data_IF_891232112171
#
_entry.id   IF_891232112171
#
_cell.length_a   1.000
_cell.length_b   1.000
_cell.length_c   1.000
_cell.angle_alpha   90.00
_cell.angle_beta   90.00
_cell.angle_gamma   90.00
#
_symmetry.space_group_name_H-M   'P 1'
#
loop_
_entity.id
_entity.type
_entity.pdbx_description
1 polymer ?
#
# COMPACT_ATOMS: atom_id res chain seq x y z
N UNK A 1 -18.79 -17.63 -2.86
CA UNK A 1 -18.59 -18.23 -4.20
C UNK A 1 -17.53 -16.67 -4.64
N UNK A 2 -16.25 -17.31 -4.93
CA UNK A 2 -15.52 -16.38 -5.35
C UNK A 2 -15.56 -15.53 -7.15
N UNK A 3 -15.62 -14.92 -7.30
CA UNK A 3 -15.86 -14.45 -8.70
C UNK A 3 -14.56 -14.93 -9.65
N UNK A 4 -14.56 -14.78 -10.85
CA UNK A 4 -13.78 -14.94 -11.71
C UNK A 4 -12.47 -14.02 -11.33
N UNK A 5 -11.09 -14.36 -11.36
CA UNK A 5 -10.27 -13.48 -11.65
C UNK A 5 -9.05 -14.01 -11.32
N UNK A 6 -7.81 -13.05 -12.24
CA UNK A 6 -6.83 -13.41 -12.46
C UNK A 6 -5.87 -12.47 -12.05
N UNK A 7 -5.02 -12.90 -10.79
CA UNK A 7 -3.58 -12.05 -10.12
C UNK A 7 -2.47 -12.33 -10.97
N UNK A 8 -1.64 -11.18 -10.90
CA UNK A 8 -0.35 -11.30 -11.04
C UNK A 8 0.49 -12.21 -9.90
N UNK A 9 1.49 -13.04 -10.09
CA UNK A 9 2.34 -13.27 -9.44
C UNK A 9 3.80 -13.41 -9.71
N UNK A 10 4.72 -13.30 -8.87
CA UNK A 10 5.84 -13.20 -8.78
C UNK A 10 6.70 -14.94 -8.09
N UNK A 11 7.21 -16.13 -8.92
CA UNK A 11 8.15 -16.79 -8.33
C UNK A 11 9.42 -16.74 -8.66
N UNK A 12 10.34 -16.26 -7.18
CA UNK A 12 11.94 -16.92 -7.18
C UNK A 12 12.11 -18.54 -7.32
N UNK A 13 13.17 -18.83 -7.73
CA UNK A 13 13.69 -20.01 -8.14
C UNK A 13 15.10 -19.75 -8.61
N UNK A 14 15.41 -20.93 -8.67
CA UNK A 14 17.11 -20.79 -8.97
C UNK A 14 17.93 -19.44 -8.73
N UNK A 15 17.87 -18.68 -7.59
CA UNK A 15 18.03 -17.20 -7.61
C UNK A 15 17.46 -15.70 -9.00
N UNK A 16 16.78 -16.40 -9.03
CA UNK A 16 16.35 -15.79 -10.05
C UNK A 16 14.27 -15.24 -10.28
N UNK A 17 13.70 -14.67 -9.88
CA UNK A 17 12.57 -14.18 -9.66
C UNK A 17 11.75 -13.95 -11.14
N UNK A 18 10.77 -14.74 -11.67
CA UNK A 18 9.65 -14.49 -12.65
C UNK A 18 8.87 -13.75 -12.42
N UNK A 19 8.05 -13.11 -13.32
CA UNK A 19 6.50 -12.90 -12.92
C UNK A 19 5.41 -14.03 -14.19
N UNK A 20 4.38 -14.35 -13.69
CA UNK A 20 3.25 -14.36 -14.29
C UNK A 20 2.22 -13.86 -13.81
N UNK A 21 0.96 -15.03 -14.35
CA UNK A 21 -0.69 -14.65 -14.34
C UNK A 21 -1.27 -15.95 -13.64
N UNK A 22 -1.86 -15.56 -12.39
CA UNK A 22 -2.45 -17.07 -12.33
C UNK A 22 -3.70 -17.04 -11.86
N UNK A 23 -4.68 -17.82 -12.34
CA UNK A 23 -6.22 -18.05 -11.87
C UNK A 23 -6.40 -18.80 -11.15
N UNK A 24 -7.01 -18.45 -9.56
CA UNK A 24 -7.44 -19.11 -8.55
C UNK A 24 -8.28 -20.04 -8.64
N UNK A 25 -8.99 -21.35 -7.89
CA UNK A 25 -9.81 -21.96 -8.31
C UNK A 25 -10.84 -21.25 -8.61
N UNK A 26 -11.56 -21.44 -9.73
CA UNK A 26 -13.29 -20.81 -10.13
C UNK A 26 -14.19 -22.09 -10.40
N UNK A 27 -15.75 -21.48 -10.41
CA UNK A 27 -16.64 -22.10 -11.21
C UNK A 27 -17.06 -21.94 -12.46
N UNK A 28 -17.12 -23.13 -13.30
CA UNK A 28 -17.53 -22.58 -14.96
C UNK A 28 -18.62 -24.52 -15.06
N UNK A 29 -19.73 -24.07 -15.70
CA UNK A 29 -20.31 -25.04 -15.68
C UNK A 29 -20.98 -26.45 -14.66
N UNK A 30 -20.68 -25.95 -13.38
CA UNK A 30 -20.53 -26.68 -12.28
C UNK A 30 -19.35 -28.01 -12.23
N UNK A 31 -17.92 -27.42 -12.99
CA UNK A 31 -16.57 -27.99 -12.58
C UNK A 31 -15.90 -27.05 -11.99
N UNK A 32 -15.37 -27.30 -11.22
CA UNK A 32 -14.08 -26.28 -10.56
C UNK A 32 -12.70 -26.73 -11.39
N UNK A 33 -12.22 -25.18 -12.05
CA UNK A 33 -11.03 -25.11 -12.79
C UNK A 33 -10.14 -24.30 -11.52
N UNK A 34 -8.95 -23.80 -12.59
CA UNK A 34 -7.87 -23.28 -12.08
C UNK A 34 -6.56 -23.25 -13.30
N UNK A 35 -5.83 -22.65 -13.38
CA UNK A 35 -4.89 -22.27 -14.27
C UNK A 35 -4.12 -21.43 -14.14
N UNK A 36 -2.77 -21.30 -14.55
CA UNK A 36 -1.75 -20.33 -14.84
C UNK A 36 -1.36 -19.90 -16.02
N UNK A 37 -0.65 -19.02 -16.36
CA UNK A 37 -0.16 -18.90 -17.98
C UNK A 37 0.85 -19.45 -18.31
N UNK A 38 0.56 -20.47 -18.83
CA UNK A 38 1.35 -21.48 -19.39
C UNK A 38 0.60 -21.72 -20.78
N UNK A 39 1.42 -22.90 -21.35
CA UNK A 39 0.93 -23.74 -22.42
C UNK A 39 1.60 -25.04 -22.60
N UNK A 40 1.26 -26.45 -22.73
CA UNK A 40 1.58 -27.53 -23.21
C UNK A 40 1.81 -28.20 -21.51
N UNK A 41 1.32 -27.88 -20.55
CA UNK A 41 2.13 -27.69 -18.84
C UNK A 41 2.58 -27.26 -18.86
N UNK A 42 3.36 -26.37 -19.21
CA UNK A 42 4.49 -25.89 -18.91
C UNK A 42 4.03 -24.31 -18.33
N UNK A 43 4.61 -23.76 -17.66
CA UNK A 43 4.69 -22.58 -16.78
C UNK A 43 5.38 -21.12 -17.74
N UNK A 44 4.52 -20.04 -17.82
CA UNK A 44 5.24 -19.44 -18.80
C UNK A 44 5.48 -18.60 -17.31
N UNK A 45 6.85 -17.51 -17.39
CA UNK A 45 7.58 -16.80 -16.39
C UNK A 45 8.36 -15.96 -17.55
N UNK A 46 8.39 -14.27 -16.81
CA UNK A 46 8.62 -13.15 -17.63
C UNK A 46 10.02 -12.80 -16.90
N UNK A 47 10.91 -11.77 -17.11
CA UNK A 47 12.05 -11.65 -16.42
C UNK A 47 11.47 -9.97 -16.17
N UNK A 48 10.36 -9.37 -16.11
CA UNK A 48 9.78 -8.12 -15.73
C UNK A 48 8.36 -8.63 -16.06
N UNK A 49 7.80 -7.26 -15.64
CA UNK A 49 5.90 -6.79 -15.65
C UNK A 49 5.42 -6.19 -16.83
N UNK A 50 6.74 -5.89 -17.87
CA UNK A 50 6.90 -5.27 -19.27
C UNK A 50 6.75 -6.32 -20.37
N UNK A 51 7.74 -7.73 -19.89
CA UNK A 51 7.76 -8.65 -20.84
C UNK A 51 6.54 -9.06 -20.63
N UNK A 52 5.72 -9.57 -19.20
CA UNK A 52 4.80 -10.13 -19.27
C UNK A 52 2.84 -9.24 -19.93
N UNK A 53 2.99 -7.85 -19.68
CA UNK A 53 1.99 -7.49 -20.54
C UNK A 53 2.19 -7.43 -22.26
N UNK A 54 3.70 -7.45 -22.93
CA UNK A 54 3.96 -7.12 -23.66
C UNK A 54 3.56 -9.05 -24.28
N UNK A 55 3.82 -9.71 -23.80
CA UNK A 55 3.25 -11.15 -24.12
C UNK A 55 1.66 -11.36 -24.00
N UNK A 56 1.42 -10.98 -22.84
CA UNK A 56 -0.37 -11.35 -22.78
C UNK A 56 -1.13 -10.19 -23.38
N UNK A 57 -0.66 -9.25 -24.21
CA UNK A 57 -1.27 -8.74 -25.45
C UNK A 57 -0.80 -9.81 -27.11
N UNK A 58 -0.25 -9.84 -27.06
CA UNK A 58 -0.06 -10.86 -28.47
C UNK A 58 -0.28 -12.61 -28.36
N UNK A 59 -0.44 -12.83 -27.15
CA UNK A 59 -0.43 -14.73 -26.74
C UNK A 59 -1.99 -14.75 -27.09
N UNK A 60 -1.89 -15.86 -28.08
CA UNK A 60 -3.22 -16.62 -28.54
C UNK A 60 -3.08 -18.01 -28.04
N UNK A 61 -2.49 -18.78 -27.50
CA UNK A 61 -2.34 -20.07 -27.10
C UNK A 61 -1.65 -20.34 -25.81
N UNK A 62 -2.33 -20.27 -24.93
CA UNK A 62 -2.31 -20.53 -23.76
C UNK A 62 -3.46 -21.11 -22.75
N UNK A 63 -3.30 -21.31 -21.60
CA UNK A 63 -4.08 -22.47 -20.61
C UNK A 63 -5.01 -21.19 -20.27
N UNK A 64 -4.59 -19.69 -20.21
CA UNK A 64 -5.61 -18.55 -19.97
C UNK A 64 -6.52 -17.97 -20.80
N UNK A 65 -6.62 -18.44 -22.23
CA UNK A 65 -7.15 -17.57 -22.97
C UNK A 65 -8.65 -17.69 -23.20
N UNK A 66 -9.38 -18.78 -23.07
CA UNK A 66 -10.55 -19.20 -22.43
C UNK A 66 -11.22 -18.38 -21.49
N UNK A 67 -10.43 -18.22 -20.41
CA UNK A 67 -10.96 -17.32 -19.06
C UNK A 67 -11.59 -16.15 -18.96
N UNK A 68 -12.75 -16.01 -18.48
CA UNK A 68 -13.67 -14.72 -18.77
C UNK A 68 -12.89 -13.55 -18.61
N UNK A 69 -12.31 -13.40 -17.73
CA UNK A 69 -11.55 -12.13 -17.54
C UNK A 69 -10.20 -11.94 -18.37
N UNK A 70 -9.49 -13.02 -18.83
CA UNK A 70 -8.64 -12.70 -19.84
C UNK A 70 -8.61 -11.69 -20.80
N UNK A 71 -9.90 -11.38 -21.84
CA UNK A 71 -9.82 -10.36 -22.19
C UNK A 71 -9.51 -8.85 -22.32
N UNK A 72 -10.06 -8.11 -20.73
CA UNK A 72 -9.17 -7.03 -19.68
C UNK A 72 -7.67 -7.61 -19.71
N UNK A 73 -7.17 -8.32 -18.84
CA UNK A 73 -6.04 -8.66 -18.56
C UNK A 73 -4.97 -8.66 -20.00
N UNK A 74 -5.55 -9.38 -20.80
CA UNK A 74 -4.46 -8.88 -22.08
C UNK A 74 -4.18 -7.69 -22.10
N UNK A 75 -5.16 -6.52 -21.85
CA UNK A 75 -4.66 -5.11 -22.28
C UNK A 75 -4.24 -4.19 -21.21
N UNK A 76 -4.58 -4.74 -20.04
CA UNK A 76 -4.04 -4.45 -18.92
C UNK A 76 -2.10 -3.73 -19.31
N UNK A 77 -1.83 -2.64 -18.35
CA UNK A 77 -0.51 -1.80 -18.49
C UNK A 77 0.88 -2.96 -17.40
N UNK A 78 1.79 -2.55 -17.75
CA UNK A 78 3.11 -3.53 -16.99
C UNK A 78 2.57 -3.23 -15.36
N UNK A 79 2.15 -1.90 -15.01
CA UNK A 79 1.80 -1.77 -13.66
C UNK A 79 0.95 -2.31 -12.87
N UNK A 80 -0.09 -2.61 -13.94
CA UNK A 80 -1.67 -3.12 -12.91
C UNK A 80 -1.34 -4.61 -13.21
N UNK A 81 0.09 -5.39 -13.94
CA UNK A 81 0.58 -6.60 -13.46
C UNK A 81 1.38 -7.02 -12.57
N UNK A 82 1.81 -6.08 -11.58
CA UNK A 82 2.83 -5.86 -10.29
C UNK A 82 2.23 -7.14 -9.63
N UNK A 83 2.36 -8.24 -8.84
CA UNK A 83 2.01 -8.72 -8.14
C UNK A 83 2.22 -7.87 -6.68
N UNK A 84 1.28 -8.39 -5.69
CA UNK A 84 1.28 -7.31 -4.24
C UNK A 84 2.05 -8.15 -3.57
N UNK A 85 2.48 -8.51 -2.44
CA UNK A 85 3.25 -9.24 -1.11
C UNK A 85 2.72 -10.34 -1.12
N UNK A 86 1.58 -10.63 -0.82
CA UNK A 86 0.88 -12.08 -0.68
C UNK A 86 0.86 -12.85 -1.80
N UNK A 87 1.21 -12.46 -3.28
CA UNK A 87 1.75 -13.14 -4.32
C UNK A 87 2.89 -13.25 -4.87
N UNK A 88 3.70 -13.07 -4.05
CA UNK A 88 5.01 -13.06 -4.06
C UNK A 88 5.79 -14.75 -3.12
N UNK A 89 6.25 -15.20 -3.98
CA UNK A 89 6.85 -17.09 -3.31
C UNK A 89 8.26 -17.25 -3.45
N UNK A 90 8.73 -17.32 -3.12
CA UNK A 90 10.58 -17.74 -2.94
C UNK A 90 10.30 -18.76 -2.13
N UNK A 91 10.70 -19.55 -3.85
CA UNK A 91 11.20 -21.18 -3.50
C UNK A 91 12.48 -21.61 -2.80
N UNK A 92 13.14 -20.74 -3.14
CA UNK A 92 14.61 -20.50 -2.67
C UNK A 92 14.65 -20.34 -1.11
N UNK A 93 14.05 -19.62 -0.59
CA UNK A 93 13.75 -19.11 0.63
C UNK A 93 13.59 -20.07 1.64
N UNK A 94 12.41 -21.29 1.39
CA UNK A 94 11.74 -22.08 1.83
C UNK A 94 12.96 -22.96 3.11
N UNK A 95 14.02 -23.12 2.64
CA UNK A 95 14.85 -23.61 3.65
C UNK A 95 15.56 -22.71 4.86
N UNK A 96 15.30 -21.09 4.65
CA UNK A 96 15.75 -20.47 6.01
C UNK A 96 14.26 -20.49 6.92
N UNK A 97 13.07 -20.72 6.27
CA UNK A 97 11.43 -20.59 7.00
C UNK A 97 11.60 -21.71 7.47
N UNK A 98 11.76 -22.77 6.86
CA UNK A 98 11.57 -24.51 8.13
C UNK A 98 12.87 -24.04 8.71
N UNK A 99 14.09 -23.56 9.04
CA UNK A 99 14.76 -23.21 9.88
C UNK A 99 14.43 -21.95 10.69
N UNK A 100 13.35 -21.95 10.79
CA UNK A 100 12.93 -20.62 11.75
C UNK A 100 11.94 -21.47 13.12
N UNK A 101 12.04 -20.56 14.18
CA UNK A 101 10.67 -20.99 15.18
C UNK A 101 9.21 -21.65 14.36
N UNK A 102 8.16 -21.98 14.58
CA UNK A 102 7.02 -22.30 13.96
C UNK A 102 6.14 -21.43 14.24
N UNK A 103 6.28 -19.72 14.08
CA UNK A 103 5.26 -18.68 14.31
C UNK A 103 4.57 -18.65 13.04
N UNK A 104 2.91 -18.20 13.22
CA UNK A 104 2.09 -17.54 12.27
C UNK A 104 3.08 -17.45 11.12
N UNK A 105 3.92 -16.57 10.70
CA UNK A 105 4.22 -16.25 9.36
C UNK A 105 5.27 -17.45 9.12
N UNK A 106 6.11 -18.14 9.74
CA UNK A 106 6.95 -19.07 9.11
C UNK A 106 6.19 -20.05 8.93
N UNK A 107 5.54 -20.52 9.43
CA UNK A 107 4.14 -21.40 9.02
C UNK A 107 3.01 -21.26 7.68
N UNK A 108 3.05 -20.01 7.40
CA UNK A 108 1.98 -19.70 6.85
C UNK A 108 2.32 -19.26 5.40
N UNK A 109 4.06 -18.67 5.06
CA UNK A 109 4.24 -18.95 4.17
C UNK A 109 5.13 -20.52 3.58
N UNK A 110 5.52 -21.10 4.75
CA UNK A 110 5.80 -22.47 4.36
C UNK A 110 4.60 -23.07 3.23
N UNK A 111 3.51 -22.84 3.97
CA UNK A 111 1.95 -23.87 3.77
C UNK A 111 1.88 -22.78 2.19
N UNK A 112 1.98 -21.34 1.68
CA UNK A 112 1.56 -20.73 1.25
C UNK A 112 2.49 -20.95 -0.11
N UNK A 113 3.79 -21.25 0.28
CA UNK A 113 5.00 -21.53 -0.80
C UNK A 113 4.51 -23.56 -1.65
N UNK A 114 4.28 -24.04 -0.42
CA UNK A 114 4.63 -25.56 -1.06
C UNK A 114 3.26 -25.49 -1.55
N UNK A 115 1.80 -24.92 -1.32
CA UNK A 115 0.61 -24.89 -1.99
C UNK A 115 0.80 -24.61 -3.42
N UNK A 116 1.37 -23.10 -4.17
CA UNK A 116 1.63 -22.68 -4.87
C UNK A 116 2.59 -23.33 -5.86
N UNK A 117 3.32 -24.47 -5.60
CA UNK A 117 3.99 -25.25 -5.95
C UNK A 117 3.38 -26.21 -6.33
N UNK A 118 1.92 -26.88 -5.36
CA UNK A 118 1.07 -28.06 -5.51
C UNK A 118 -0.07 -27.74 -6.82
N UNK A 119 -0.23 -26.57 -6.74
CA UNK A 119 -1.35 -25.96 -7.87
C UNK A 119 -0.38 -26.13 -9.43
N UNK A 120 1.01 -25.43 -9.12
CA UNK A 120 1.38 -25.47 -10.58
C UNK A 120 1.14 -26.70 -11.02
N UNK A 121 1.32 -27.70 -9.67
CA UNK A 121 2.35 -29.06 -10.46
C UNK A 121 0.74 -29.78 -11.02
N UNK A 122 -0.35 -29.05 -10.32
CA UNK A 122 -1.79 -29.94 -10.18
C UNK A 122 -2.02 -29.42 -12.19
N UNK A 123 -1.40 -27.93 -12.39
CA UNK A 123 -2.37 -27.44 -13.55
C UNK A 123 -1.29 -28.06 -14.74
N UNK A 124 0.25 -28.59 -14.45
CA UNK A 124 1.15 -28.70 -15.16
C UNK A 124 1.13 -30.63 -15.78
N UNK A 125 -0.16 -31.36 -14.76
CA UNK A 125 -0.16 -32.49 -14.78
C UNK A 125 0.78 -33.22 -14.88
N UNK A 126 1.26 -32.70 -13.34
CA UNK A 126 2.87 -33.28 -13.34
C UNK A 126 2.82 -33.26 -11.56
N UNK A 127 1.97 -33.83 -10.54
CA UNK A 127 1.84 -33.92 -9.22
C UNK A 127 2.71 -34.74 -8.56
N UNK A 128 3.56 -35.47 -9.16
CA UNK A 128 4.65 -36.02 -9.06
C UNK A 128 6.03 -35.20 -8.17
N UNK A 129 6.03 -33.89 -8.61
CA UNK A 129 7.06 -32.70 -8.31
C UNK A 129 6.83 -32.65 -7.00
N UNK A 130 5.42 -32.78 -6.18
CA UNK A 130 5.26 -32.53 -4.68
C UNK A 130 5.04 -33.59 -4.18
N UNK A 131 4.71 -34.82 -4.83
CA UNK A 131 4.16 -36.12 -4.03
C UNK A 131 4.91 -36.75 -2.77
N UNK A 132 6.44 -36.40 -2.84
CA UNK A 132 7.17 -37.16 -2.11
C UNK A 132 7.59 -36.42 -0.69
N UNK A 133 6.90 -34.67 -1.04
CA UNK A 133 7.19 -34.17 0.27
C UNK A 133 5.78 -34.43 1.09
N UNK A 134 4.71 -34.37 0.06
CA UNK A 134 2.84 -34.42 0.57
C UNK A 134 2.47 -36.07 1.62
N UNK A 135 3.66 -36.69 0.88
CA UNK A 135 3.67 -37.86 1.79
C UNK A 135 3.90 -37.47 3.04
N UNK A 136 4.59 -36.79 3.65
CA UNK A 136 5.11 -36.60 4.96
C UNK A 136 3.91 -36.29 6.16
N UNK A 137 3.37 -36.45 7.10
CA UNK A 137 2.51 -36.38 7.34
C UNK A 137 2.42 -35.09 8.10
N UNK A 138 3.29 -34.44 8.96
CA UNK A 138 3.84 -33.31 9.08
C UNK A 138 3.25 -32.00 8.19
N UNK A 139 3.50 -31.87 7.29
CA UNK A 139 3.91 -31.37 6.00
C UNK A 139 1.92 -31.27 5.90
N UNK A 140 1.46 -31.76 6.20
CA UNK A 140 -0.17 -31.96 6.10
C UNK A 140 -0.49 -30.96 7.33
N UNK A 141 0.35 -30.75 8.08
CA UNK A 141 -0.47 -29.94 9.88
C UNK A 141 -0.24 -28.35 8.94
N UNK A 142 0.80 -27.68 8.70
CA UNK A 142 0.80 -26.53 7.63
C UNK A 142 -0.59 -26.27 7.55
N UNK A 143 -2.07 -26.65 6.84
CA UNK A 143 -3.13 -26.00 6.70
C UNK A 143 -4.05 -26.13 7.89
N UNK A 144 -3.29 -26.05 9.43
CA UNK A 144 -3.76 -26.24 10.37
C UNK A 144 -3.54 -24.93 11.17
N UNK A 145 -2.35 -23.99 11.00
CA UNK A 145 -1.64 -23.40 11.12
C UNK A 145 -0.49 -23.51 12.24
N UNK A 146 -0.03 -22.32 12.75
CA UNK A 146 1.29 -22.55 13.75
C UNK A 146 0.57 -22.96 15.03
N UNK A 147 -0.37 -22.94 15.42
CA UNK A 147 -1.29 -23.76 16.62
C UNK A 147 -1.13 -25.07 16.29
N UNK A 148 -0.74 -25.57 15.32
CA UNK A 148 -0.19 -27.08 15.12
C UNK A 148 1.12 -27.68 16.11
N UNK A 149 1.74 -26.52 16.00
CA UNK A 149 3.48 -26.60 16.37
C UNK A 149 3.71 -25.87 17.19
N UNK A 150 2.76 -25.71 18.04
CA UNK A 150 2.87 -25.73 19.46
C UNK A 150 3.05 -26.23 21.04
N UNK A 151 4.14 -25.94 21.47
CA UNK A 151 4.78 -26.89 22.27
C UNK A 151 5.51 -28.43 21.82
N UNK A 152 6.05 -29.23 22.87
CA UNK A 152 7.01 -29.87 22.69
C UNK A 152 6.90 -30.67 21.25
N UNK A 153 5.29 -31.49 21.68
CA UNK A 153 5.32 -32.17 20.14
C UNK A 153 4.79 -31.48 19.09
N UNK A 154 4.64 -30.51 18.83
CA UNK A 154 3.93 -29.40 18.15
C UNK A 154 5.51 -29.40 17.32
N UNK A 155 6.62 -28.85 18.22
CA UNK A 155 8.06 -28.38 17.81
C UNK A 155 8.78 -29.81 17.33
N UNK A 156 8.57 -30.99 17.79
CA UNK A 156 9.04 -32.18 16.94
C UNK A 156 8.06 -32.06 15.33
N UNK A 157 6.92 -31.79 15.26
CA UNK A 157 6.06 -31.93 14.38
C UNK A 157 7.36 -31.04 12.97
N UNK A 158 7.24 -29.38 13.43
CA UNK A 158 7.98 -28.96 12.83
C UNK A 158 9.29 -29.34 12.39
N UNK A 159 10.14 -29.82 13.57
CA UNK A 159 11.56 -30.32 12.90
C UNK A 159 11.20 -31.57 12.11
N UNK A 160 10.40 -32.32 11.80
CA UNK A 160 9.87 -33.17 10.29
C UNK A 160 9.55 -32.42 9.58
N UNK A 161 8.87 -31.38 9.71
CA UNK A 161 9.13 -30.47 8.62
C UNK A 161 10.22 -29.68 8.04
N UNK A 162 11.21 -29.49 8.60
CA UNK A 162 12.27 -29.21 8.09
C UNK A 162 12.99 -30.34 7.67
N UNK A 163 13.34 -31.49 7.89
CA UNK A 163 13.51 -32.56 7.10
C UNK A 163 13.21 -33.14 5.69
N UNK A 164 11.61 -33.18 6.34
CA UNK A 164 11.10 -33.06 5.03
C UNK A 164 11.89 -31.99 3.92
N UNK A 165 11.81 -30.72 3.93
CA UNK A 165 12.17 -30.21 3.04
C UNK A 165 13.52 -29.99 2.62
N UNK A 166 14.71 -30.61 4.13
CA UNK A 166 15.96 -30.90 3.58
C UNK A 166 16.27 -31.83 2.44
N UNK A 167 15.25 -32.88 2.84
CA UNK A 167 15.38 -33.90 2.44
C UNK A 167 14.82 -34.26 0.57
N UNK A 168 13.97 -33.20 0.40
CA UNK A 168 13.01 -33.49 -0.74
C UNK A 168 12.87 -32.28 -1.24
N UNK A 169 12.83 -30.96 -1.22
CA UNK A 169 13.02 -29.79 -1.84
C UNK A 169 13.50 -29.27 -2.64
N UNK A 170 14.70 -29.50 -2.95
CA UNK A 170 15.74 -29.75 -3.91
C UNK A 170 15.11 -30.61 -5.40
N UNK A 171 14.41 -31.63 -5.17
CA UNK A 171 14.00 -32.33 -6.45
C UNK A 171 12.87 -32.36 -6.73
N UNK A 172 11.72 -31.24 -5.69
CA UNK A 172 10.93 -30.59 -6.20
C UNK A 172 11.49 -29.10 -7.31
N UNK A 173 12.40 -28.14 -7.19
CA UNK A 173 12.39 -27.46 -7.48
C UNK A 173 13.14 -27.94 -8.40
N UNK A 174 13.92 -28.89 -8.42
CA UNK A 174 14.88 -29.57 -9.83
C UNK A 174 13.50 -29.71 -11.50
N UNK A 175 12.13 -30.90 -10.49
CA UNK A 175 11.12 -31.18 -10.97
C UNK A 175 10.17 -30.00 -11.66
N UNK A 176 10.09 -28.71 -11.13
CA UNK A 176 9.34 -27.91 -11.28
C UNK A 176 9.91 -26.81 -12.37
N UNK A 177 11.47 -26.99 -12.44
CA UNK A 177 11.96 -25.63 -13.26
C UNK A 177 11.79 -26.71 -14.39
N UNK A 178 11.78 -27.83 -14.95
CA UNK A 178 11.55 -28.53 -16.02
C UNK A 178 10.18 -28.08 -16.74
N UNK A 179 9.44 -28.04 -15.71
CA UNK A 179 7.79 -27.54 -16.39
C UNK A 179 7.68 -25.40 -16.82
N UNK A 180 8.99 -25.12 -15.91
CA UNK A 180 9.43 -23.59 -16.26
C UNK A 180 9.59 -23.14 -17.92
N UNK A 181 9.08 -22.66 -18.29
CA UNK A 181 9.08 -21.90 -19.77
C UNK A 181 9.82 -20.43 -19.31
N UNK A 182 10.51 -19.88 -19.63
CA UNK A 182 11.24 -18.06 -20.07
C UNK A 182 11.08 -17.56 -21.89
N UNK A 183 9.56 -17.17 -22.02
CA UNK A 183 9.48 -17.01 -23.34
C UNK A 183 10.51 -15.76 -23.67
N UNK A 184 10.18 -15.70 -25.31
CA UNK A 184 11.61 -14.63 -25.48
C UNK A 184 10.40 -13.82 -26.12
N UNK A 185 10.11 -12.64 -25.52
CA UNK A 185 9.60 -11.43 -25.88
C UNK A 185 10.16 -10.57 -27.13
N UNK A 186 9.01 -10.21 -28.47
CA UNK A 186 10.16 -9.55 -29.31
C UNK A 186 10.25 -8.44 -28.74
N UNK A 187 11.50 -7.57 -28.90
CA UNK A 187 11.93 -6.10 -28.81
C UNK A 187 11.26 -5.53 -29.48
N UNK A 188 10.68 -5.78 -30.82
CA UNK A 188 9.86 -4.78 -30.90
C UNK A 188 8.40 -4.36 -30.78
N UNK A 189 7.88 -5.23 -29.86
CA UNK A 189 6.52 -5.30 -29.20
C UNK A 189 6.71 -4.60 -28.14
N UNK A 190 8.15 -5.35 -26.87
CA UNK A 190 8.57 -4.30 -25.92
C UNK A 190 8.36 -2.68 -26.19
N UNK A 191 9.31 -2.19 -27.43
CA UNK A 191 9.52 -0.97 -28.06
C UNK A 191 8.20 -0.16 -28.51
N UNK A 192 6.93 -1.49 -28.96
CA UNK A 192 5.80 -0.69 -29.36
C UNK A 192 5.21 -0.24 -27.41
N UNK A 193 4.99 -1.19 -26.56
CA UNK A 193 4.79 -0.75 -25.87
C UNK A 193 5.32 0.50 -24.78
N UNK A 194 6.39 0.74 -24.94
CA UNK A 194 7.48 1.66 -24.24
C UNK A 194 6.87 2.93 -25.22
N UNK A 195 6.56 3.38 -26.74
CA UNK A 195 6.15 3.98 -27.45
C UNK A 195 5.03 4.49 -26.81
N UNK A 196 4.40 3.54 -26.96
CA UNK A 196 2.64 4.05 -26.87
C UNK A 196 2.43 4.16 -24.93
N UNK A 197 3.10 4.03 -24.23
CA UNK A 197 3.00 4.45 -22.77
C UNK A 197 3.48 5.88 -22.82
N UNK A 198 5.07 6.24 -23.56
CA UNK A 198 5.70 7.26 -23.61
C UNK A 198 3.98 8.34 -24.73
N UNK A 199 3.89 7.91 -25.35
CA UNK A 199 2.51 8.59 -26.16
C UNK A 199 1.44 8.61 -25.51
N UNK A 200 1.39 8.02 -24.59
CA UNK A 200 0.27 8.13 -23.53
C UNK A 200 0.41 9.35 -22.54
N UNK A 201 1.33 9.05 -21.96
CA UNK A 201 1.87 9.72 -20.71
C UNK A 201 2.24 11.54 -21.41
N UNK A 202 3.19 11.28 -23.02
CA UNK A 202 3.12 12.90 -23.58
C UNK A 202 1.62 13.57 -23.83
N UNK A 203 0.34 12.48 -24.02
CA UNK A 203 -0.75 13.04 -24.19
C UNK A 203 -1.36 13.66 -22.74
N UNK A 204 -1.61 12.76 -21.91
CA UNK A 204 -1.35 13.26 -20.36
C UNK A 204 -0.94 14.46 -20.06
N UNK A 205 0.18 14.67 -19.97
CA UNK A 205 1.00 15.98 -20.15
C UNK A 205 0.89 17.15 -20.89
N UNK A 206 0.34 16.52 -22.65
CA UNK A 206 -0.12 17.37 -23.44
C UNK A 206 -1.71 18.11 -22.86
N UNK A 207 -2.06 17.40 -22.41
CA UNK A 207 -3.97 17.65 -21.67
C UNK A 207 -3.86 18.39 -21.06
N UNK A 208 -2.94 18.12 -20.06
CA UNK A 208 -2.42 18.89 -18.57
C UNK A 208 -1.79 20.30 -19.21
N UNK A 209 -0.45 20.69 -19.98
CA UNK A 209 -0.19 21.39 -20.67
C UNK A 209 -1.10 22.95 -21.19
N UNK A 210 -1.76 22.01 -22.32
CA UNK A 210 -3.11 22.80 -22.71
C UNK A 210 -4.63 23.36 -21.97
N UNK A 211 -4.45 23.02 -20.88
CA UNK A 211 -5.07 23.33 -20.11
C UNK A 211 -4.73 24.34 -18.71
N UNK A 212 -3.40 23.99 -18.62
CA UNK A 212 -2.74 25.29 -18.03
C UNK A 212 -2.98 26.48 -18.76
N UNK A 213 -2.51 26.34 -19.94
CA UNK A 213 -2.46 27.32 -20.82
C UNK A 213 -3.97 28.19 -21.30
N UNK A 214 -5.08 27.39 -21.49
CA UNK A 214 -6.11 28.24 -21.70
C UNK A 214 -6.63 28.81 -19.97
N UNK A 215 -5.73 28.36 -18.66
CA UNK A 215 -6.17 28.94 -17.51
C UNK A 215 -5.57 30.69 -17.59
N UNK A 216 -4.19 30.22 -17.87
CA UNK A 216 -3.39 31.47 -18.08
C UNK A 216 -4.50 32.83 -19.30
N UNK A 217 -4.68 32.51 -20.40
CA UNK A 217 -5.52 33.18 -21.23
C UNK A 217 -6.49 33.46 -21.04
N UNK A 218 -7.39 32.89 -19.82
CA UNK A 218 -8.43 33.49 -19.06
C UNK A 218 -7.87 34.68 -17.98
N UNK A 219 -7.28 34.51 -17.10
CA UNK A 219 -6.12 34.87 -15.79
C UNK A 219 -5.92 36.50 -16.81
N UNK A 220 -5.51 36.69 -18.08
CA UNK A 220 -4.72 37.41 -18.97
C UNK A 220 -6.24 38.68 -19.04
N UNK A 221 -7.01 37.58 -19.29
CA UNK A 221 -8.47 38.38 -19.62
C UNK A 221 -9.57 39.29 -18.42
N UNK A 222 -9.23 39.04 -17.76
CA UNK A 222 -9.43 39.06 -16.05
C UNK A 222 -8.59 40.76 -15.93
N UNK A 223 -7.14 40.00 -16.18
CA UNK A 223 -6.42 41.06 -15.31
C UNK A 223 -6.81 42.45 -16.14
N UNK A 224 -6.90 42.58 -17.79
CA UNK A 224 -7.54 43.81 -17.82
C UNK A 224 -8.57 44.71 -17.46
N UNK A 225 -9.85 43.98 -17.12
CA UNK A 225 -11.09 44.48 -16.09
C UNK A 225 -10.44 45.16 -14.93
N UNK A 226 -10.10 44.76 -14.19
CA UNK A 226 -9.27 44.85 -12.95
C UNK A 226 -8.52 46.47 -12.43
N UNK A 227 -7.81 47.01 -13.10
CA UNK A 227 -7.15 47.95 -13.72
C UNK A 227 -7.94 49.42 -13.73
N UNK A 228 -9.53 49.36 -13.70
CA UNK A 228 -10.21 50.79 -13.72
C UNK A 228 -10.75 50.57 -12.35
N UNK A 229 -11.01 49.63 -11.09
CA UNK A 229 -11.73 49.73 -10.28
C UNK A 229 -10.65 50.05 -8.67
N UNK A 230 -9.93 50.33 -8.35
CA UNK A 230 -9.39 50.63 -6.78
C UNK A 230 -8.94 51.78 -6.48
N UNK A 231 -10.67 52.88 -5.92
CA UNK A 231 -9.51 53.58 -5.25
C UNK A 231 -10.70 54.28 -4.08
N UNK A 232 -10.69 53.70 -2.41
CA UNK A 232 -11.31 54.11 -1.08
C UNK A 232 -11.38 52.42 -0.92
N UNK A 233 -11.83 52.19 0.08
CA UNK A 233 -11.13 53.08 1.44
C UNK A 233 -11.35 51.95 2.89
N UNK A 234 -10.65 52.76 3.97
CA UNK A 234 -9.82 52.19 5.30
C UNK A 234 -10.65 51.95 6.11
N UNK A 235 -9.83 50.94 6.91
CA UNK A 235 -10.03 50.87 8.47
C UNK A 235 -11.23 50.83 9.07
N UNK A 236 -11.14 50.16 10.28
CA UNK A 236 -11.77 50.00 11.44
C UNK A 236 -11.42 48.71 12.78
N UNK A 237 -10.66 48.45 13.42
CA UNK A 237 -10.91 48.47 14.90
C UNK A 237 -11.68 47.28 15.70
N UNK A 238 -10.52 46.62 16.01
CA UNK A 238 -10.79 46.34 17.54
C UNK A 238 -12.01 45.66 18.21
N UNK A 239 -12.25 44.71 19.53
CA UNK A 239 -11.39 44.18 20.50
C UNK A 239 -12.55 43.55 21.17
N UNK A 240 -12.00 41.78 21.83
CA UNK A 240 -13.26 41.57 22.78
C UNK A 240 -12.56 40.37 23.01
N UNK A 241 -12.33 39.48 24.32
CA UNK A 241 -10.79 38.93 25.06
C UNK A 241 -12.00 37.64 26.02
N UNK A 242 -10.83 37.04 26.28
CA UNK A 242 -11.16 35.28 26.52
C UNK A 242 -12.30 35.12 27.56
N UNK A 243 -12.59 33.92 27.55
CA UNK A 243 -12.62 33.34 28.10
C UNK A 243 -12.19 31.45 28.25
N UNK A 244 -11.28 31.20 29.29
CA UNK A 244 -10.57 29.58 29.33
C UNK A 244 -10.97 28.95 30.58
N UNK A 245 -11.80 27.79 29.87
CA UNK A 245 -11.91 26.05 30.76
C UNK A 245 -11.49 25.15 30.50
N UNK A 246 -10.39 25.53 31.99
CA UNK A 246 -9.92 23.87 31.94
C UNK A 246 -10.89 23.09 32.50
N UNK A 247 -10.78 21.76 31.80
CA UNK A 247 -11.31 20.68 32.28
C UNK A 247 -9.76 19.19 32.28
N UNK A 248 -9.40 18.56 32.92
CA UNK A 248 -8.33 17.56 33.35
C UNK A 248 -9.20 16.57 32.97
N UNK A 249 -8.28 15.32 33.05
CA UNK A 249 -8.51 14.36 31.81
C UNK A 249 -9.65 13.27 32.88
N UNK A 250 -10.51 12.76 32.03
CA UNK A 250 -11.44 11.84 32.50
C UNK A 250 -10.82 10.68 31.82
N UNK A 251 -10.38 9.48 32.51
CA UNK A 251 -9.60 8.21 32.56
C UNK A 251 -11.17 7.07 32.21
N UNK A 252 -10.47 6.33 31.57
CA UNK A 252 -11.23 5.06 31.50
C UNK A 252 -12.55 5.44 30.67
N UNK A 253 -12.78 4.77 29.09
CA UNK A 253 -13.63 3.82 28.34
C UNK A 253 -12.97 3.59 26.95
N UNK A 254 -12.96 2.50 26.95
CA UNK A 254 -12.31 1.64 26.13
C UNK A 254 -13.70 2.02 24.67
N UNK A 255 -13.18 2.33 23.95
CA UNK A 255 -14.28 3.05 22.87
C UNK A 255 -14.20 1.71 21.53
N UNK A 256 -15.22 1.35 21.59
CA UNK A 256 -15.30 0.29 20.83
C UNK A 256 -15.56 1.24 18.79
N UNK A 257 -13.77 0.96 18.30
CA UNK A 257 -13.62 1.73 17.02
C UNK A 257 -14.94 1.43 16.20
N UNK A 258 -15.58 1.99 15.46
CA UNK A 258 -16.47 1.70 14.58
C UNK A 258 -15.30 1.38 13.32
N UNK A 259 -15.06 0.63 12.54
CA UNK A 259 -14.68 0.28 11.70
C UNK A 259 -14.69 1.92 10.65
N UNK A 260 -13.55 2.33 10.12
CA UNK A 260 -13.20 3.53 9.27
C UNK A 260 -14.03 3.19 7.81
N UNK A 261 -15.01 3.69 8.12
CA UNK A 261 -16.17 3.30 6.70
C UNK A 261 -16.51 4.96 6.40
N UNK A 262 -15.83 6.36 7.27
CA UNK A 262 -16.49 7.56 6.80
C UNK A 262 -16.31 7.99 5.24
N UNK A 263 -15.17 7.16 4.74
CA UNK A 263 -15.12 7.91 2.83
C UNK A 263 -15.42 6.64 1.73
N UNK A 264 -16.47 5.77 2.57
CA UNK A 264 -16.42 4.61 1.18
C UNK A 264 -16.68 5.28 -0.65
N UNK A 265 -16.18 5.60 -1.06
CA UNK A 265 -15.63 6.29 -1.92
C UNK A 265 -15.47 4.70 -2.58
N UNK A 266 -16.31 3.99 -4.28
CA UNK A 266 -15.38 2.88 -4.54
C UNK A 266 -13.88 3.21 -5.37
N UNK A 267 -13.30 2.12 -5.75
CA UNK A 267 -11.54 2.58 -6.60
C UNK A 267 -12.14 3.19 -7.18
N UNK A 268 -13.09 3.67 -8.49
CA UNK A 268 -13.08 4.05 -9.55
C UNK A 268 -13.51 6.22 -9.37
N UNK A 269 -14.31 6.06 -8.37
CA UNK A 269 -14.20 6.70 -7.92
C UNK A 269 -13.20 8.03 -7.61
N UNK A 270 -12.16 7.23 -6.48
CA UNK A 270 -11.27 7.54 -6.06
C UNK A 270 -10.47 8.40 -6.80
N UNK A 271 -9.87 6.84 -8.23
CA UNK A 271 -9.18 6.99 -9.30
C UNK A 271 -9.31 8.59 -9.74
N UNK A 272 -10.99 8.70 -10.36
CA UNK A 272 -10.89 9.74 -10.97
C UNK A 272 -11.10 10.74 -10.03
N UNK A 273 -10.95 11.04 -9.23
CA UNK A 273 -10.47 12.05 -7.78
C UNK A 273 -9.31 12.63 -7.99
N UNK A 274 -8.68 11.38 -7.66
CA UNK A 274 -7.05 11.65 -8.00
C UNK A 274 -6.57 12.39 -9.13
N UNK A 275 -7.04 12.08 -10.54
CA UNK A 275 -6.11 13.05 -11.56
C UNK A 275 -6.56 14.26 -11.36
N UNK A 276 -7.59 14.95 -10.61
CA UNK A 276 -7.24 16.22 -10.12
C UNK A 276 -6.86 16.63 -9.15
N UNK A 277 -6.82 15.98 -8.25
CA UNK A 277 -5.81 16.45 -6.98
C UNK A 277 -3.94 16.09 -7.43
N UNK A 278 -4.21 15.32 -8.29
CA UNK A 278 -2.41 15.05 -9.07
C UNK A 278 -2.39 16.44 -9.53
N UNK A 279 -3.43 16.77 -10.27
CA UNK A 279 -2.99 17.96 -11.24
C UNK A 279 -2.63 19.53 -10.49
N UNK A 280 -3.38 19.51 -9.97
CA UNK A 280 -3.13 20.89 -8.90
C UNK A 280 -2.23 20.32 -7.76
N UNK A 281 -1.62 19.38 -7.76
CA UNK A 281 -0.48 19.05 -7.02
C UNK A 281 -0.46 19.68 -5.24
N UNK A 282 -2.25 19.15 -4.94
CA UNK A 282 -2.50 19.02 -3.44
C UNK A 282 -3.31 18.16 -3.20
N UNK A 283 -3.06 17.43 -2.54
CA UNK A 283 -3.42 16.14 -1.92
C UNK A 283 -4.15 15.21 -0.79
N UNK A 284 -5.67 15.08 -1.00
CA UNK A 284 -6.18 14.82 0.36
C UNK A 284 -5.75 13.61 1.17
N UNK A 285 -5.19 13.91 2.55
CA UNK A 285 -5.15 13.23 3.34
C UNK A 285 -5.90 12.51 4.52
N UNK A 286 -5.69 11.30 4.44
CA UNK A 286 -6.72 10.59 5.49
C UNK A 286 -5.69 10.44 6.50
N UNK A 287 -5.75 11.07 8.35
CA UNK A 287 -5.12 10.84 9.32
C UNK A 287 -6.07 10.54 10.26
N UNK A 288 -5.28 9.04 11.01
CA UNK A 288 -6.25 8.40 11.77
C UNK A 288 -5.50 8.70 13.36
N UNK A 289 -6.40 9.31 13.88
CA UNK A 289 -5.97 9.50 15.58
C UNK A 289 -6.05 8.60 16.54
N UNK A 290 -6.28 8.92 17.54
CA UNK A 290 -7.08 8.16 19.06
C UNK A 290 -8.59 9.10 19.15
N UNK A 291 -8.53 10.28 19.06
CA UNK A 291 -9.86 10.97 18.82
C UNK A 291 -10.54 10.84 17.52
N UNK A 292 -10.10 9.97 16.48
CA UNK A 292 -11.21 9.62 15.18
C UNK A 292 -10.13 9.88 14.46
N UNK A 293 -10.97 9.54 13.00
CA UNK A 293 -10.33 10.01 11.19
C UNK A 293 -10.47 10.87 11.03
N UNK A 294 -9.65 11.88 10.41
CA UNK A 294 -9.83 12.71 9.73
C UNK A 294 -8.82 13.56 8.10
N UNK A 295 -9.98 13.74 7.79
CA UNK A 295 -9.61 14.46 6.09
C UNK A 295 -8.93 16.11 6.38
N UNK A 296 -7.39 16.10 5.88
CA UNK A 296 -6.80 17.39 5.33
C UNK A 296 -6.24 17.19 4.19
N UNK A 297 -5.60 18.35 3.81
CA UNK A 297 -4.90 18.71 2.42
C UNK A 297 -3.54 18.76 2.41
N UNK A 298 -2.45 17.91 1.76
CA UNK A 298 -0.91 18.11 2.02
C UNK A 298 -0.45 18.15 0.28
N UNK A 299 0.52 20.00 0.59
CA UNK A 299 1.68 19.66 -0.76
C UNK A 299 2.88 19.93 -0.59
N UNK A 300 3.86 19.90 -1.68
CA UNK A 300 5.32 20.25 -1.60
C UNK A 300 5.55 20.95 -2.41
N UNK A 301 6.31 22.55 -1.18
CA UNK A 301 6.95 23.38 -1.99
C UNK A 301 8.39 23.53 -1.46
N UNK A 302 9.32 23.13 -2.99
CA UNK A 302 10.71 22.99 -2.34
C UNK A 302 11.17 22.17 -1.72
N UNK A 303 10.83 20.94 -1.58
CA UNK A 303 10.43 19.64 -0.89
C UNK A 303 10.18 19.53 0.23
N UNK A 304 9.35 20.50 0.88
CA UNK A 304 8.81 20.93 2.13
C UNK A 304 7.56 20.56 2.25
N UNK A 305 7.25 19.88 3.04
CA UNK A 305 5.37 19.42 3.19
C UNK A 305 4.65 20.53 3.88
N UNK A 306 3.79 20.95 3.14
CA UNK A 306 2.49 21.78 3.60
C UNK A 306 1.16 21.50 3.48
N UNK A 307 0.82 21.79 4.99
CA UNK A 307 -0.61 21.16 5.13
C UNK A 307 -1.68 22.00 5.04
N UNK A 308 -3.11 22.14 4.85
CA UNK A 308 -3.86 22.99 5.24
C UNK A 308 -3.98 23.00 6.25
N UNK A 309 -3.78 24.48 7.29
CA UNK A 309 -3.39 24.68 8.01
C UNK A 309 -3.05 25.91 8.16
N UNK A 310 -2.28 26.28 9.55
CA UNK A 310 -1.93 27.58 9.73
C UNK A 310 -0.99 27.67 11.29
N UNK A 311 0.15 28.08 11.21
CA UNK A 311 1.62 28.44 12.01
C UNK A 311 1.85 26.95 12.54
N UNK A 312 2.04 25.81 11.56
CA UNK A 312 2.51 24.49 12.29
C UNK A 312 1.16 23.87 12.64
N UNK A 313 -0.05 24.61 12.95
CA UNK A 313 -1.46 23.59 13.37
C UNK A 313 -1.85 23.36 11.82
N UNK A 314 -1.93 21.63 12.00
CA UNK A 314 -2.73 20.73 10.81
C UNK A 314 -4.41 20.73 11.20
N UNK A 315 -5.51 21.16 10.01
CA UNK A 315 -6.92 21.52 10.12
C UNK A 315 -7.28 20.09 10.29
N UNK A 316 -8.02 19.13 10.51
CA UNK A 316 -8.42 18.23 10.06
C UNK A 316 -10.18 18.70 9.79
N UNK A 317 -11.23 17.60 9.45
CA UNK A 317 -12.31 17.61 9.01
C UNK A 317 -12.97 16.22 9.06
N UNK A 318 -13.98 15.83 10.17
CA UNK A 318 -14.80 14.46 9.47
C UNK A 318 -15.29 14.36 8.84
N UNK A 319 -15.45 15.12 8.06
CA UNK A 319 -16.12 14.80 6.48
C UNK A 319 -15.57 15.69 5.44
N UNK A 320 -15.95 15.23 3.90
CA UNK A 320 -15.32 15.54 2.78
C UNK A 320 -16.16 16.93 2.67
N UNK A 321 -17.54 17.28 2.92
CA UNK A 321 -18.27 18.24 3.68
C UNK A 321 -17.94 18.87 3.84
N UNK A 322 -17.10 19.14 5.18
CA UNK A 322 -16.55 19.66 6.05
C UNK A 322 -15.34 20.21 5.47
N UNK A 323 -14.57 19.87 5.11
CA UNK A 323 -13.13 20.32 4.36
C UNK A 323 -13.69 21.35 2.98
N UNK A 324 -14.66 20.35 2.43
CA UNK A 324 -15.01 21.23 1.21
C UNK A 324 -15.88 22.81 1.49
N UNK A 325 -16.57 22.78 2.73
CA UNK A 325 -16.90 23.90 3.23
C UNK A 325 -15.79 25.25 3.51
N UNK A 326 -14.74 24.56 4.31
CA UNK A 326 -13.77 25.20 4.84
C UNK A 326 -12.99 26.02 3.58
N UNK A 327 -12.60 25.04 2.07
CA UNK A 327 -11.78 25.45 1.52
C UNK A 327 -12.70 26.43 0.37
N UNK A 328 -14.15 26.62 0.22
CA UNK A 328 -14.46 27.62 -0.20
C UNK A 328 -14.57 29.08 0.92
N UNK A 329 -14.63 28.89 2.28
CA UNK A 329 -14.33 29.84 3.26
C UNK A 329 -13.16 30.72 2.78
N UNK A 330 -13.12 31.73 4.07
CA UNK A 330 -12.19 32.85 3.49
C UNK A 330 -11.04 32.59 5.40
N UNK A 331 -11.43 31.28 5.82
CA UNK A 331 -10.17 31.05 6.86
C UNK A 331 -8.81 31.24 6.48
N UNK A 332 -7.93 32.24 7.39
CA UNK A 332 -6.42 31.62 6.67
C UNK A 332 -5.61 30.62 7.05
N UNK A 333 -5.25 29.95 6.22
CA UNK A 333 -4.45 29.31 5.99
C UNK A 333 -3.06 29.01 5.36
N UNK A 334 -2.03 27.91 5.46
CA UNK A 334 -0.87 28.31 4.73
C UNK A 334 -0.82 27.40 3.16
N UNK A 335 -2.30 27.16 2.79
CA UNK A 335 -1.80 26.42 1.08
C UNK A 335 -2.43 27.89 0.67
N UNK A 336 -3.25 28.95 0.93
CA UNK A 336 -3.44 30.21 0.12
C UNK A 336 -2.51 30.37 -0.88
N UNK A 337 -1.46 30.55 -0.39
CA UNK A 337 -0.53 30.90 -1.68
C UNK A 337 0.29 30.06 -2.45
N UNK A 338 -0.52 29.00 -2.61
CA UNK A 338 -0.10 28.30 -3.98
C UNK A 338 -0.84 28.17 -5.23
N UNK A 339 -0.31 28.56 -5.85
CA UNK A 339 -0.37 28.73 -7.25
C UNK A 339 -1.61 28.06 -7.95
N UNK A 340 -2.01 26.87 -7.39
CA UNK A 340 -3.02 25.78 -8.24
C UNK A 340 -3.86 26.38 -6.69
N UNK A 341 -4.11 26.80 -5.63
CA UNK A 341 -5.19 26.83 -4.81
C UNK A 341 -6.43 27.58 -5.40
N UNK A 342 -6.40 28.28 -5.93
CA UNK A 342 -7.68 28.74 -6.76
C UNK A 342 -8.31 27.57 -7.34
N UNK A 343 -7.84 26.66 -7.70
CA UNK A 343 -8.13 26.26 -8.90
C UNK A 343 -9.25 24.61 -7.86
N UNK A 344 -8.69 24.62 -6.65
CA UNK A 344 -8.69 23.41 -5.53
C UNK A 344 -10.44 24.68 -5.20
N UNK A 345 -9.89 25.81 -4.45
CA UNK A 345 -11.60 26.26 -4.62
C UNK A 345 -12.64 26.17 -5.13
N UNK A 346 -12.16 26.25 -6.67
CA UNK A 346 -13.76 26.58 -7.92
C UNK A 346 -13.51 25.13 -8.03
N UNK A 347 -12.76 23.87 -7.56
CA UNK A 347 -13.77 22.37 -8.01
C UNK A 347 -14.77 21.87 -6.75
N UNK A 348 -14.92 21.00 -7.60
CA UNK A 348 -16.46 20.43 -6.99
C UNK A 348 -15.75 19.04 -6.67
N UNK A 349 -15.00 18.51 -7.09
CA UNK A 349 -14.21 17.14 -7.40
C UNK A 349 -13.92 17.16 -5.39
N UNK A 350 -14.45 16.20 -4.94
CA UNK A 350 -14.71 15.23 -3.36
C UNK A 350 -12.58 15.03 -2.70
N UNK A 351 -12.99 14.89 -1.71
CA UNK A 351 -11.03 15.42 -1.16
C UNK A 351 -11.48 13.61 -0.59
N UNK A 352 -10.68 12.94 -1.62
CA UNK A 352 -10.80 11.38 -1.53
C UNK A 352 -9.34 11.19 -1.64
N UNK A 353 -8.74 10.52 -0.37
CA UNK A 353 -7.35 10.35 -0.30
C UNK A 353 -7.36 9.10 -1.05
N UNK A 354 -6.47 8.80 -2.10
CA UNK A 354 -5.28 7.63 -2.40
C UNK A 354 -5.12 6.52 -0.81
N UNK A 355 -4.65 5.16 -1.23
CA UNK A 355 -4.17 4.05 -0.22
C UNK A 355 -3.20 4.83 0.29
N UNK A 356 -1.52 5.65 -0.86
CA UNK A 356 -0.72 5.87 -0.06
C UNK A 356 -0.87 7.32 0.62
N UNK A 357 -1.87 7.32 0.93
CA UNK A 357 -2.38 9.26 1.16
C UNK A 357 -2.73 8.64 2.61
N UNK A 358 -3.31 7.70 3.29
CA UNK A 358 -4.12 7.03 4.14
C UNK A 358 -3.13 6.60 5.50
N UNK A 359 -2.41 7.43 6.37
CA UNK A 359 -2.50 7.34 7.57
C UNK A 359 -2.62 7.20 8.63
N UNK A 360 -2.37 5.55 9.45
CA UNK A 360 -3.44 5.10 10.78
C UNK A 360 -2.43 5.15 11.51
N UNK A 361 -2.08 6.06 12.72
CA UNK A 361 -1.10 6.53 13.58
C UNK A 361 -1.85 5.21 14.79
N UNK A 362 -3.55 5.41 15.13
CA UNK A 362 -3.69 4.61 15.97
C UNK A 362 -3.60 3.51 15.61
N UNK A 363 -3.55 2.71 14.79
CA UNK A 363 -3.39 1.37 14.42
C UNK A 363 -2.29 0.80 14.94
N UNK A 364 -1.15 1.79 15.14
CA UNK A 364 0.21 1.44 15.35
C UNK A 364 0.51 1.42 16.55
N UNK A 365 -0.20 2.47 17.49
CA UNK A 365 -0.45 2.65 19.13
C UNK A 365 -1.01 1.36 19.38
N UNK A 366 -2.11 0.82 18.75
CA UNK A 366 -2.64 -0.62 19.12
C UNK A 366 -1.50 -1.68 18.94
N UNK A 367 -0.83 -1.25 17.99
CA UNK A 367 -0.16 -2.92 17.06
C UNK A 367 0.94 -2.79 18.50
N UNK A 368 1.19 -1.84 19.15
CA UNK A 368 2.54 -1.58 19.81
C UNK A 368 1.98 -2.10 21.51
N UNK A 369 0.37 -1.44 22.05
CA UNK A 369 -0.23 -1.95 22.73
C UNK A 369 -0.73 -3.40 23.41
N UNK A 370 -0.84 -4.28 22.19
CA UNK A 370 -1.09 -5.57 22.01
C UNK A 370 0.28 -5.81 23.09
N UNK A 371 1.48 -5.98 23.09
CA UNK A 371 2.40 -6.38 23.74
C UNK A 371 2.60 -8.06 23.96
N UNK A 372 1.86 -8.52 23.09
CA UNK A 372 2.36 -9.72 22.13
C UNK A 372 3.67 -9.40 21.67
N UNK A 373 4.87 -10.02 22.28
CA UNK A 373 6.30 -9.46 21.98
C UNK A 373 6.50 -10.95 21.04
N UNK A 374 5.62 -11.97 20.05
CA UNK A 374 5.80 -12.77 19.60
C UNK A 374 5.32 -12.65 18.16
N UNK A 375 4.77 -11.46 17.71
CA UNK A 375 4.45 -11.01 16.10
C UNK A 375 4.95 -10.33 15.45
N UNK A 376 5.56 -10.83 14.20
CA UNK A 376 6.49 -10.09 12.76
C UNK A 376 5.43 -9.06 13.03
N UNK A 377 6.46 -7.67 13.73
CA UNK A 377 6.26 -6.44 13.18
C UNK A 377 6.00 -5.92 11.77
N UNK A 378 5.13 -5.28 11.56
CA UNK A 378 5.09 -5.16 10.34
C UNK A 378 5.36 -3.96 9.43
N UNK A 379 6.69 -3.51 9.11
CA UNK A 379 7.73 -2.48 9.04
C UNK A 379 7.05 -1.87 8.36
N UNK A 380 6.34 -2.21 6.89
CA UNK A 380 5.84 -1.77 5.64
C UNK A 380 4.83 -0.55 6.64
N UNK A 381 3.78 -0.75 7.70
CA UNK A 381 2.79 -0.32 7.86
C UNK A 381 3.69 0.86 8.57
N UNK A 382 4.33 0.39 9.52
CA UNK A 382 5.14 1.40 10.67
C UNK A 382 5.66 2.74 9.33
N UNK A 383 6.50 2.39 8.53
CA UNK A 383 7.32 3.10 7.56
C UNK A 383 5.74 4.12 6.81
N UNK A 384 4.89 3.16 6.44
CA UNK A 384 3.71 4.41 5.97
C UNK A 384 3.42 5.15 6.90
N UNK A 385 3.23 4.75 8.17
CA UNK A 385 2.89 5.83 9.14
C UNK A 385 3.83 6.43 9.40
N UNK A 386 5.46 6.33 9.19
CA UNK A 386 6.04 6.99 9.54
C UNK A 386 6.14 8.11 8.01
N UNK A 387 5.23 8.10 7.22
CA UNK A 387 5.60 9.01 6.20
C UNK A 387 4.77 10.40 6.29
N UNK A 388 4.11 10.00 6.70
CA UNK A 388 2.67 11.23 7.28
C UNK A 388 3.32 11.53 8.51
N UNK A 389 4.13 11.02 9.60
CA UNK A 389 4.19 11.75 10.83
C UNK A 389 5.50 12.73 10.64
N UNK A 390 6.13 12.11 10.00
CA UNK A 390 7.79 13.10 9.32
C UNK A 390 6.87 14.63 8.60
N UNK A 391 6.04 14.15 7.55
CA UNK A 391 5.31 15.59 7.27
C UNK A 391 4.98 16.57 8.48
N UNK A 392 4.33 15.53 8.76
CA UNK A 392 3.70 16.46 9.82
C UNK A 392 4.54 17.35 11.00
N UNK A 393 5.43 16.26 11.38
CA UNK A 393 6.62 16.86 12.34
C UNK A 393 7.09 18.02 11.74
N UNK A 394 7.30 18.10 10.17
CA UNK A 394 8.57 18.95 9.96
C UNK A 394 7.22 20.19 9.57
N UNK A 395 6.21 20.14 9.17
CA UNK A 395 5.39 20.82 8.70
C UNK A 395 5.16 21.90 10.29
N UNK A 396 4.88 21.43 10.97
CA UNK A 396 4.28 21.49 12.58
C UNK A 396 5.56 21.96 13.24
N UNK A 397 7.13 21.82 12.65
CA UNK A 397 8.45 21.91 13.82
C UNK A 397 8.53 21.32 14.86
N UNK A 398 7.95 20.17 15.06
CA UNK A 398 8.44 18.91 16.51
C UNK A 398 9.50 19.06 16.12
N UNK A 399 10.30 19.50 15.99
CA UNK A 399 11.87 18.93 16.61
C UNK A 399 11.82 17.63 17.65
N UNK A 400 11.01 18.28 18.43
CA UNK A 400 10.77 16.59 19.58
C UNK A 400 10.48 15.36 18.89
N UNK A 401 10.09 15.26 17.51
CA UNK A 401 9.80 13.84 17.07
C UNK A 401 11.49 13.61 16.19
N UNK A 402 12.13 14.55 16.06
CA UNK A 402 13.34 13.94 15.33
C UNK A 402 14.32 13.49 16.51
N UNK A 403 13.96 13.70 17.73
CA UNK A 403 14.96 13.02 18.82
C UNK A 403 14.38 11.64 18.88
N UNK A 404 13.01 11.58 19.11
CA UNK A 404 12.70 9.94 19.14
C UNK A 404 12.54 9.16 18.08
N UNK A 405 12.51 9.65 16.89
CA UNK A 405 12.97 8.56 15.89
C UNK A 405 14.58 8.37 15.02
N UNK A 406 15.67 9.43 16.03
CA UNK A 406 17.41 9.03 15.93
C UNK A 406 17.33 7.84 15.19
N UNK A 407 18.49 7.58 14.46
CA UNK A 407 18.65 5.98 14.29
C UNK A 407 19.08 5.36 15.68
N UNK A 408 19.79 6.07 16.78
CA UNK A 408 20.04 5.30 18.08
C UNK A 408 19.00 4.95 18.87
N UNK A 409 17.39 5.52 18.54
CA UNK A 409 16.82 5.55 19.60
C UNK A 409 15.94 3.63 18.74
N UNK A 410 15.45 2.80 20.02
CA UNK A 410 14.71 2.03 19.31
C UNK A 410 13.65 2.33 18.32
N UNK A 411 12.82 3.27 18.22
CA UNK A 411 11.72 3.55 16.96
C UNK A 411 12.69 4.27 15.92
N UNK A 412 13.75 4.51 15.62
CA UNK A 412 14.65 5.04 14.74
C UNK A 412 14.96 4.04 14.03
N UNK A 413 15.99 3.17 15.10
CA UNK A 413 16.04 1.33 14.00
C UNK A 413 15.19 1.06 13.90
N UNK A 414 14.03 0.92 14.05
CA UNK A 414 12.77 0.49 13.21
C UNK A 414 12.27 1.53 12.17
N UNK A 415 12.31 1.99 12.42
CA UNK A 415 12.36 3.20 10.72
C UNK A 415 13.40 2.66 9.60
N UNK A 416 14.49 2.57 10.07
CA UNK A 416 15.82 2.18 9.50
C UNK A 416 15.39 0.82 8.72
N UNK A 417 15.22 -0.24 9.63
CA UNK A 417 15.06 -1.41 9.10
C UNK A 417 13.74 -1.36 8.10
N UNK A 418 12.83 -0.73 8.39
CA UNK A 418 11.74 -0.94 7.68
C UNK A 418 12.13 -0.50 6.00
N UNK A 419 12.86 0.71 6.29
CA UNK A 419 13.17 1.39 4.72
C UNK A 419 14.07 0.14 4.18
N UNK A 420 14.41 -0.58 4.33
CA UNK A 420 15.14 -2.18 4.00
C UNK A 420 14.42 -3.10 3.41
N UNK A 421 13.25 -2.74 4.24
CA UNK A 421 12.10 -4.25 3.86
C UNK A 421 12.42 -5.53 4.42
N UNK A 422 13.00 -5.72 5.58
CA UNK A 422 13.36 -7.08 6.29
C UNK A 422 12.22 -6.80 7.80
N UNK A 423 11.61 -7.84 7.59
CA UNK A 423 10.74 -7.89 8.77
C UNK A 423 11.27 -8.55 9.75
N UNK A 424 11.47 -8.48 10.94
CA UNK A 424 12.29 -8.62 11.92
C UNK A 424 11.55 -8.69 13.26
N UNK A 425 11.15 -9.70 14.21
CA UNK A 425 10.98 -10.16 15.25
C UNK A 425 11.41 -8.99 16.17
N UNK A 426 10.67 -8.39 16.97
CA UNK A 426 11.46 -7.07 18.12
C UNK A 426 11.66 -8.32 19.54
N UNK A 427 12.26 -7.73 20.22
CA UNK A 427 12.47 -8.29 21.55
C UNK A 427 10.94 -7.37 22.63
N UNK A 428 10.69 -8.08 23.59
CA UNK A 428 9.82 -7.40 24.23
C UNK A 428 10.35 -6.32 24.70
N UNK A 429 11.29 -5.72 25.38
CA UNK A 429 11.55 -4.61 25.82
C UNK A 429 12.24 -3.44 24.85
N UNK A 430 12.11 -4.12 23.65
CA UNK A 430 12.44 -3.12 22.46
C UNK A 430 11.01 -2.78 22.01
N UNK A 431 9.77 -3.55 21.87
CA UNK A 431 8.96 -3.46 21.72
C UNK A 431 8.19 -2.27 22.58
N UNK A 432 8.34 -2.41 23.85
CA UNK A 432 7.80 -1.99 25.24
C UNK A 432 8.32 -0.27 25.55
N UNK A 433 9.33 0.39 24.36
CA UNK A 433 10.10 1.20 24.28
C UNK A 433 9.94 1.93 23.19
N UNK A 434 9.56 1.05 22.17
CA UNK A 434 9.38 1.98 20.87
C UNK A 434 7.86 2.15 20.90
N UNK A 435 6.30 1.32 21.73
CA UNK A 435 5.33 1.80 21.98
C UNK A 435 5.03 3.17 23.05
N UNK A 436 6.26 3.38 23.58
CA UNK A 436 6.09 4.44 24.52
C UNK A 436 6.49 5.64 24.04
N UNK A 437 7.76 5.18 22.63
CA UNK A 437 8.07 6.37 21.94
C UNK A 437 7.50 6.62 20.91
N UNK A 438 6.19 5.84 20.40
CA UNK A 438 5.50 6.15 19.39
C UNK A 438 3.65 6.69 19.97
N UNK A 439 3.65 6.64 21.18
CA UNK A 439 2.83 7.43 22.07
C UNK A 439 2.71 8.55 21.99
N UNK A 440 4.41 8.65 22.51
CA UNK A 440 4.68 10.06 22.50
C UNK A 440 4.61 11.20 20.98
N UNK A 441 4.85 10.00 20.22
CA UNK A 441 4.58 10.95 18.77
C UNK A 441 3.01 10.90 18.46
N UNK A 442 2.51 10.08 18.86
CA UNK A 442 1.54 10.21 18.25
C UNK A 442 0.66 11.44 19.26
N UNK A 443 0.84 11.56 20.67
CA UNK A 443 0.78 12.67 21.35
C UNK A 443 1.12 14.04 20.73
N UNK A 444 2.26 13.99 20.33
CA UNK A 444 3.02 15.13 19.73
C UNK A 444 2.03 15.67 18.36
N UNK A 445 1.93 14.64 17.70
CA UNK A 445 0.96 15.01 16.08
C UNK A 445 -0.55 15.35 16.51
N UNK A 446 -1.13 14.51 17.40
CA UNK A 446 -2.38 14.83 17.94
C UNK A 446 -2.33 16.26 18.31
N UNK A 447 -1.36 16.98 19.36
CA UNK A 447 -1.34 18.37 19.95
C UNK A 447 -0.99 19.59 18.90
N UNK A 448 -0.63 19.30 17.35
CA UNK A 448 -0.70 20.38 16.52
C UNK A 448 -1.20 19.84 15.36
N UNK A 449 -2.74 19.04 15.98
CA UNK A 449 -4.31 19.09 14.92
C UNK A 449 -5.28 20.09 15.50
N UNK A 450 -5.65 20.54 14.75
CA UNK A 450 -7.29 20.86 15.06
C UNK A 450 -8.35 20.50 14.20
N UNK A 451 -9.16 19.78 14.43
CA UNK A 451 -10.70 19.51 14.40
C UNK A 451 -11.24 20.72 13.91
N UNK A 452 -12.00 20.95 12.88
CA UNK A 452 -12.33 22.33 12.57
C UNK A 452 -13.90 22.27 11.42
N UNK A 453 -14.78 21.24 12.14
CA UNK A 453 -15.81 20.63 11.75
C UNK A 453 -16.90 21.70 12.04
#
# INVERSE_FOLDING_TARGET
MAAPSIVPIAITIDDRTGYTLWAPPWEEDGEQWQAFLGAEGRLHLFVSERELAAYSRTATEHDLDDHPVWPIVATLPARDLTPDDDHRFDLDGLYELVAEAPDRWSVGEVADTIDIVSRIAECCAATRIVRDLEQVPEVGLLTMGADAFVGREGENSWNEVGKAVDEHWETVLTRLGKRIRWPKVDVAVLEAEERELAARESEQAGKVSAERAKRKGASARLGREVEDADRRALETDDDDSDDILVEEPVTGTAIIQLPSTAWEADADEVDEATEFWESVGILPVELTLPEGSGLTLRCYVDDTPRFLGNKGTVYLFRSSDGLGSFVRGKSPHDLRDIATWADVVDSDVPALPAEDDRYDLAEISELFGRGDSTDVFDYSRLAHAFDGVLDIAEYANLDSVDDLIRPETPLGRALVESQRGVGKSLAPADTAAMAAAWDEVVEKVSAAVRWRD
#
